data_IF_861009384876
#
_entry.id   IF_861009384876
#
_cell.length_a   1.000
_cell.length_b   1.000
_cell.length_c   1.000
_cell.angle_alpha   90.00
_cell.angle_beta   90.00
_cell.angle_gamma   90.00
#
_symmetry.space_group_name_H-M   'P 1'
#
loop_
_entity.id
_entity.type
_entity.pdbx_description
1 polymer ?
#
# COMPACT_ATOMS: atom_id res chain seq x y z
N UNK A 1 17.30 28.22 -13.01
CA UNK A 1 17.61 28.36 -11.38
C UNK A 1 17.27 26.99 -10.41
N UNK A 2 18.71 26.36 -10.15
CA UNK A 2 18.43 24.93 -9.27
C UNK A 2 18.66 25.29 -8.14
N UNK A 3 17.30 25.23 -7.57
CA UNK A 3 16.92 25.01 -6.30
C UNK A 3 17.93 23.81 -5.87
N UNK A 4 19.12 23.76 -4.62
CA UNK A 4 19.87 23.29 -4.35
C UNK A 4 18.63 22.50 -2.84
N UNK A 5 17.68 22.01 -3.28
CA UNK A 5 16.85 21.18 -2.29
C UNK A 5 17.63 19.88 -1.27
N UNK A 6 18.50 20.37 -0.39
CA UNK A 6 19.14 19.13 0.31
C UNK A 6 18.24 18.13 0.87
N UNK A 7 18.74 17.10 1.67
CA UNK A 7 18.41 15.93 1.64
C UNK A 7 17.13 15.83 2.78
N UNK A 8 16.53 16.42 3.53
CA UNK A 8 15.32 17.12 4.51
C UNK A 8 14.58 17.59 3.24
N UNK A 9 14.73 17.90 2.25
CA UNK A 9 13.59 18.99 1.42
C UNK A 9 13.09 18.22 0.69
N UNK A 10 14.07 17.06 -0.03
CA UNK A 10 13.72 15.85 -1.17
C UNK A 10 12.77 15.20 -0.11
N UNK A 11 13.09 14.56 1.62
CA UNK A 11 12.18 13.84 1.76
C UNK A 11 10.92 14.68 2.54
N UNK A 12 10.87 15.73 2.34
CA UNK A 12 9.47 16.31 2.62
C UNK A 12 8.74 16.65 1.71
N UNK A 13 9.41 17.14 0.35
CA UNK A 13 8.41 16.94 -1.20
C UNK A 13 7.93 15.38 -1.45
N UNK A 14 8.62 14.58 -1.22
CA UNK A 14 8.49 13.24 -1.10
C UNK A 14 7.07 12.67 -0.28
N UNK A 15 7.21 13.22 0.93
CA UNK A 15 6.06 13.18 2.04
C UNK A 15 4.98 13.11 1.94
N UNK A 16 5.24 15.02 1.27
CA UNK A 16 4.01 15.21 0.92
C UNK A 16 3.15 14.91 -0.48
N UNK A 17 3.67 14.29 -1.30
CA UNK A 17 3.05 13.69 -2.48
C UNK A 17 2.72 12.01 -2.21
N UNK A 18 3.33 11.43 -1.17
CA UNK A 18 3.13 10.23 -0.08
C UNK A 18 1.81 10.41 -0.02
N UNK A 19 1.69 11.44 0.68
CA UNK A 19 0.37 11.77 1.80
C UNK A 19 -0.91 12.13 0.78
N UNK A 20 -0.87 13.14 -0.18
CA UNK A 20 -1.72 13.19 -1.04
C UNK A 20 -2.05 12.00 -2.04
N UNK A 21 -1.03 11.07 -2.19
CA UNK A 21 -1.32 9.39 -2.44
C UNK A 21 -0.68 8.96 -4.02
N UNK A 22 0.05 10.06 -3.72
CA UNK A 22 0.98 10.19 -5.17
C UNK A 22 2.01 8.95 -4.99
N UNK A 23 2.39 7.93 -5.59
CA UNK A 23 3.09 7.06 -5.69
C UNK A 23 4.60 7.26 -6.36
N UNK A 24 5.35 8.28 -6.34
CA UNK A 24 6.79 8.67 -6.59
C UNK A 24 8.00 8.11 -6.39
N UNK A 25 8.72 7.56 -6.93
CA UNK A 25 9.94 7.08 -6.94
C UNK A 25 10.52 7.24 -6.04
N UNK A 26 10.71 6.75 -4.46
CA UNK A 26 11.92 7.15 -3.72
C UNK A 26 13.18 6.93 -3.33
N UNK A 27 13.74 6.13 -5.00
CA UNK A 27 15.55 5.97 -5.29
C UNK A 27 16.30 7.14 -4.77
N UNK A 28 15.80 8.41 -5.06
CA UNK A 28 16.56 9.22 -4.57
C UNK A 28 16.54 9.84 -3.46
N UNK A 29 16.17 9.22 -2.53
CA UNK A 29 15.94 9.89 -0.96
C UNK A 29 17.25 9.60 -0.25
N UNK A 30 17.75 10.06 0.62
CA UNK A 30 18.83 10.01 1.58
C UNK A 30 18.20 9.15 2.62
N UNK A 31 19.35 7.95 3.31
CA UNK A 31 18.97 7.35 4.39
C UNK A 31 19.11 8.85 5.77
N UNK A 32 17.74 8.51 6.58
CA UNK A 32 17.58 8.73 7.04
C UNK A 32 18.30 8.57 8.67
N UNK A 33 19.30 9.36 8.87
CA UNK A 33 20.38 9.36 10.36
C UNK A 33 21.05 10.48 11.17
N UNK A 34 22.08 10.36 11.59
CA UNK A 34 22.57 11.77 12.34
C UNK A 34 23.36 12.62 11.25
N UNK A 35 23.03 12.26 10.17
CA UNK A 35 23.90 13.03 9.13
C UNK A 35 23.01 14.34 8.53
N UNK A 36 21.85 14.31 9.28
CA UNK A 36 20.71 15.34 8.60
C UNK A 36 20.86 16.07 9.93
N UNK A 37 21.27 16.14 11.37
CA UNK A 37 20.97 16.27 11.80
C UNK A 37 19.96 16.13 12.91
N UNK A 38 20.24 16.19 14.25
CA UNK A 38 19.48 15.51 15.02
C UNK A 38 17.98 15.87 15.59
N UNK A 39 17.83 17.44 15.29
CA UNK A 39 16.82 18.13 15.41
C UNK A 39 15.80 18.13 13.80
N UNK A 40 16.62 17.89 12.94
CA UNK A 40 16.10 17.84 11.57
C UNK A 40 15.43 15.93 11.57
N UNK A 41 16.25 15.73 12.33
CA UNK A 41 15.54 13.82 12.18
C UNK A 41 14.39 13.83 12.93
N UNK A 42 14.13 14.46 13.98
CA UNK A 42 13.01 14.35 14.80
C UNK A 42 11.81 15.05 14.19
N UNK A 43 12.01 16.22 13.25
CA UNK A 43 10.80 16.55 12.46
C UNK A 43 10.61 15.91 11.36
N UNK A 44 11.14 15.19 10.72
CA UNK A 44 11.08 14.70 9.84
C UNK A 44 10.61 13.25 10.06
N UNK A 45 10.53 12.52 11.18
CA UNK A 45 9.67 11.05 11.68
C UNK A 45 9.12 11.79 12.11
N UNK A 46 8.39 12.91 12.72
CA UNK A 46 6.97 13.34 12.72
C UNK A 46 6.38 13.63 11.56
N UNK A 47 7.16 14.19 10.76
CA UNK A 47 6.38 13.98 9.13
C UNK A 47 5.89 12.95 8.57
N UNK A 48 6.67 12.24 8.69
CA UNK A 48 6.70 10.56 8.30
C UNK A 48 5.68 10.36 8.92
N UNK A 49 5.27 10.36 10.25
CA UNK A 49 4.07 9.57 10.77
C UNK A 49 2.86 10.20 10.78
N UNK A 50 2.87 11.56 10.01
CA UNK A 50 1.70 12.30 9.60
C UNK A 50 1.36 12.07 8.31
N UNK A 51 2.18 11.63 7.35
CA UNK A 51 1.99 11.45 5.40
C UNK A 51 1.59 10.35 5.74
N UNK A 52 2.41 9.17 6.57
CA UNK A 52 1.57 7.47 6.64
C UNK A 52 0.06 7.67 6.70
N UNK A 53 0.28 8.14 8.32
CA UNK A 53 -1.28 8.36 8.63
C UNK A 53 -2.58 8.73 7.40
N UNK A 54 -2.05 10.01 6.96
CA UNK A 54 -3.14 10.78 5.99
C UNK A 54 -2.85 9.55 4.68
N UNK A 55 -2.54 9.12 4.38
CA UNK A 55 -2.21 7.92 3.67
C UNK A 55 -2.75 6.69 3.73
N UNK A 56 -3.02 5.73 4.98
CA UNK A 56 -3.59 5.19 5.39
C UNK A 56 -4.99 5.31 5.98
N UNK A 57 -5.35 6.82 6.48
CA UNK A 57 -6.39 7.20 6.46
C UNK A 57 -7.42 7.27 4.93
N UNK A 58 -6.80 7.75 3.70
CA UNK A 58 -6.94 7.59 2.50
C UNK A 58 -7.35 6.36 2.22
N UNK A 59 -7.08 5.26 2.40
CA UNK A 59 -7.15 3.82 1.90
C UNK A 59 -7.85 3.31 2.55
N UNK A 60 -8.51 3.62 3.73
CA UNK A 60 -9.40 3.36 4.72
C UNK A 60 -10.86 4.03 4.00
N UNK A 61 -10.71 5.34 3.73
CA UNK A 61 -11.83 5.82 3.36
C UNK A 61 -12.19 5.60 2.10
N UNK A 62 -11.11 5.31 0.66
CA UNK A 62 -11.68 4.60 -0.48
C UNK A 62 -12.40 3.52 0.27
N UNK A 63 -11.88 2.56 0.56
CA UNK A 63 -12.26 0.91 1.11
C UNK A 63 -13.76 1.26 1.64
N UNK A 64 -14.04 2.00 2.28
CA UNK A 64 -15.30 2.28 3.12
C UNK A 64 -16.50 2.92 1.69
N UNK A 65 -15.92 4.14 0.91
CA UNK A 65 -16.73 4.15 -0.29
C UNK A 65 -17.08 3.15 -1.13
N UNK A 66 -16.45 2.17 -1.23
CA UNK A 66 -16.41 0.99 -1.92
C UNK A 66 -17.20 -0.06 -1.84
N UNK A 67 -17.64 -0.30 -0.72
CA UNK A 67 -18.38 -0.87 0.42
C UNK A 67 -19.75 -0.43 0.61
N UNK A 68 -19.70 1.59 0.43
CA UNK A 68 -20.68 2.10 0.64
C UNK A 68 -21.51 2.14 -0.63
N UNK A 69 -20.75 1.83 -1.98
CA UNK A 69 -21.74 2.05 -2.97
C UNK A 69 -22.85 1.22 -3.68
N UNK A 70 -23.79 0.63 -2.77
CA UNK A 70 -24.98 0.11 -2.52
C UNK A 70 -25.05 -1.74 -1.59
N UNK A 71 -26.31 -2.74 -2.08
CA UNK A 71 -25.88 -3.73 -1.71
C UNK A 71 -24.18 -4.11 -2.20
N UNK A 72 -23.71 -4.81 -0.93
CA UNK A 72 -21.99 -5.36 -1.80
C UNK A 72 -22.73 -6.27 -2.76
N UNK A 73 -21.78 -6.37 -3.97
CA UNK A 73 -22.68 -7.06 -4.66
C UNK A 73 -22.44 -7.61 -5.06
N UNK A 74 -22.61 -8.79 -5.71
CA UNK A 74 -21.79 -10.12 -6.03
C UNK A 74 -20.79 -10.81 -5.47
N UNK A 75 -20.41 -11.83 -5.03
CA UNK A 75 -19.34 -11.92 -4.21
C UNK A 75 -18.00 -11.63 -5.45
N UNK A 76 -18.02 -11.77 -6.74
CA UNK A 76 -17.20 -11.35 -7.83
C UNK A 76 -17.16 -9.67 -7.68
N UNK A 77 -17.67 -9.06 -6.92
CA UNK A 77 -17.63 -7.49 -7.11
C UNK A 77 -16.65 -7.46 -5.73
N UNK A 78 -17.19 -7.93 -4.69
CA UNK A 78 -16.62 -7.83 -3.35
C UNK A 78 -15.24 -8.64 -3.44
N UNK A 79 -15.06 -9.29 -4.07
CA UNK A 79 -13.28 -10.02 -3.97
C UNK A 79 -12.76 -8.99 -5.17
N UNK A 80 -13.48 -7.98 -6.26
CA UNK A 80 -12.03 -7.41 -6.96
C UNK A 80 -12.72 -6.21 -6.24
N UNK A 81 -13.35 -5.67 -4.89
CA UNK A 81 -13.14 -4.40 -4.21
C UNK A 81 -11.81 -4.89 -3.20
N UNK A 82 -11.90 -5.80 -2.65
CA UNK A 82 -10.58 -6.70 -1.65
C UNK A 82 -9.15 -6.53 -2.58
N UNK A 83 -9.37 -7.36 -3.91
CA UNK A 83 -7.81 -7.12 -4.50
C UNK A 83 -7.64 -5.89 -4.57
N UNK A 84 -8.18 -5.06 -4.75
CA UNK A 84 -7.89 -3.47 -5.40
C UNK A 84 -7.63 -2.67 -4.24
N UNK A 85 -8.46 -2.97 -3.15
CA UNK A 85 -7.83 -2.57 -1.69
C UNK A 85 -6.70 -2.82 -1.24
N UNK A 86 -6.35 -4.22 -1.67
CA UNK A 86 -4.90 -4.75 -0.97
C UNK A 86 -3.97 -4.40 -2.01
N UNK A 87 -3.90 -3.97 -2.92
CA UNK A 87 -3.20 -3.37 -4.04
C UNK A 87 -2.62 -1.98 -3.22
N UNK A 88 -3.84 -1.00 -2.52
CA UNK A 88 -3.26 0.04 -2.71
C UNK A 88 -2.76 0.46 -1.36
N UNK A 89 -2.39 -0.85 -0.35
CA UNK A 89 -1.60 -0.90 0.65
C UNK A 89 -0.31 -0.93 0.14
N UNK A 90 0.51 -1.62 -1.00
CA UNK A 90 1.97 -1.55 -1.05
C UNK A 90 2.69 -0.30 -1.10
N UNK A 91 2.33 0.88 -1.23
CA UNK A 91 3.17 2.05 -0.98
C UNK A 91 3.06 2.45 0.77
N UNK A 92 2.34 1.93 1.40
CA UNK A 92 2.51 1.66 2.80
C UNK A 92 3.25 0.68 3.35
N UNK A 93 3.24 -0.41 2.53
CA UNK A 93 4.08 -1.51 2.71
C UNK A 93 5.64 -1.13 2.61
N UNK A 94 5.87 -0.51 1.57
CA UNK A 94 7.16 -0.49 1.06
C UNK A 94 7.61 0.72 1.98
N UNK A 95 7.17 1.81 2.25
CA UNK A 95 7.44 2.62 3.13
C UNK A 95 7.98 2.03 4.94
N UNK A 96 6.64 1.18 5.18
CA UNK A 96 7.35 0.81 6.15
C UNK A 96 8.13 -0.12 6.52
N UNK A 97 8.87 -0.88 5.11
CA UNK A 97 10.17 -1.67 4.88
C UNK A 97 11.43 -0.51 4.06
N UNK A 98 11.21 0.42 4.25
CA UNK A 98 12.48 0.69 3.61
C UNK A 98 13.50 1.16 4.31
N UNK A 99 14.65 0.51 3.87
CA UNK A 99 16.18 0.32 4.76
C UNK A 99 16.33 1.67 4.67
N UNK A 100 16.37 2.92 4.20
CA UNK A 100 16.99 4.14 4.52
C UNK A 100 16.02 4.85 6.00
N UNK A 101 15.09 3.87 6.76
CA UNK A 101 14.23 4.65 8.09
C UNK A 101 15.04 3.68 9.12
N UNK A 102 15.32 4.34 9.94
CA UNK A 102 15.81 3.67 10.79
C UNK A 102 15.04 2.67 11.98
N UNK A 103 15.20 1.40 12.02
CA UNK A 103 14.57 0.25 12.61
C UNK A 103 13.30 0.29 13.02
N UNK A 104 13.36 1.02 14.27
CA UNK A 104 12.59 1.38 15.26
C UNK A 104 11.27 1.88 14.87
N UNK A 105 11.54 2.67 13.05
CA UNK A 105 10.49 3.48 13.00
C UNK A 105 10.02 2.76 11.90
N UNK A 106 10.50 1.89 11.20
CA UNK A 106 10.28 0.48 10.49
C UNK A 106 9.66 -0.24 10.86
N UNK A 107 9.79 -0.72 12.23
CA UNK A 107 8.66 -1.82 12.91
C UNK A 107 7.47 -1.09 13.56
N UNK A 108 7.60 0.10 14.29
CA UNK A 108 6.60 0.86 14.86
C UNK A 108 5.51 1.02 13.39
N UNK A 109 5.87 1.41 12.37
CA UNK A 109 5.07 1.56 10.20
C UNK A 109 4.55 0.44 10.68
N UNK A 110 5.38 -0.89 10.37
CA UNK A 110 4.51 -2.11 10.09
C UNK A 110 3.63 -2.47 11.22
N UNK A 111 3.79 -2.57 12.09
CA UNK A 111 2.81 -3.12 13.74
C UNK A 111 1.54 -1.94 13.27
N UNK A 112 1.46 -0.72 12.92
CA UNK A 112 0.56 0.15 12.69
C UNK A 112 -0.40 -0.23 11.39
N UNK A 113 0.57 -0.71 10.44
CA UNK A 113 -0.61 -1.23 8.96
C UNK A 113 -0.79 -2.58 9.66
N UNK A 114 -0.04 -3.36 10.02
CA UNK A 114 -0.93 -4.90 10.49
C UNK A 114 -2.07 -4.44 11.34
N UNK A 115 -2.27 -3.58 12.45
CA UNK A 115 -3.03 -2.99 13.15
C UNK A 115 -4.49 -2.84 12.50
N UNK A 116 -4.17 -2.02 11.08
CA UNK A 116 -5.05 -1.12 10.55
C UNK A 116 -6.01 -2.48 9.84
N UNK A 117 -5.07 -2.91 9.49
CA UNK A 117 -5.60 -3.85 8.57
C UNK A 117 -6.38 -5.37 8.88
N UNK A 118 -5.80 -5.56 10.58
CA UNK A 118 -6.69 -6.45 10.93
C UNK A 118 -8.12 -5.47 11.49
N UNK A 119 -8.01 -4.39 11.69
CA UNK A 119 -9.05 -3.56 12.16
C UNK A 119 -10.30 -3.93 11.29
N UNK A 120 -9.71 -2.99 9.72
CA UNK A 120 -10.22 -3.02 8.64
C UNK A 120 -10.53 -4.68 8.52
N UNK A 121 -9.86 -5.47 8.33
CA UNK A 121 -10.63 -6.68 8.42
C UNK A 121 -11.47 -7.48 9.12
N UNK A 122 -11.78 -7.39 10.32
CA UNK A 122 -12.64 -7.69 11.54
C UNK A 122 -14.03 -7.01 11.53
N UNK A 123 -13.79 -5.23 11.07
CA UNK A 123 -15.28 -4.47 10.90
C UNK A 123 -16.01 -5.12 9.59
N UNK A 124 -14.71 -5.42 8.44
CA UNK A 124 -15.95 -6.20 7.13
C UNK A 124 -16.08 -7.48 7.27
N UNK A 125 -15.71 -8.39 8.06
CA UNK A 125 -16.35 -9.18 8.37
C UNK A 125 -17.79 -9.41 9.19
N UNK A 126 -17.88 -8.39 10.17
CA UNK A 126 -19.02 -7.82 11.31
C UNK A 126 -20.54 -7.35 10.61
N UNK A 127 -19.61 -6.54 9.25
CA UNK A 127 -20.43 -6.00 8.40
C UNK A 127 -20.91 -6.60 7.37
N UNK A 128 -20.44 -7.99 6.46
CA UNK A 128 -20.73 -8.97 5.94
C UNK A 128 -21.81 -9.72 6.84
N UNK A 129 -21.34 -9.96 7.98
CA UNK A 129 -22.16 -11.37 8.76
C UNK A 129 -23.57 -10.85 9.18
N UNK A 130 -23.87 -9.26 9.16
CA UNK A 130 -25.26 -9.05 9.12
C UNK A 130 -26.31 -8.91 8.16
N UNK A 131 -25.51 -9.19 6.73
CA UNK A 131 -26.35 -9.35 5.36
C UNK A 131 -26.71 -11.23 5.51
N UNK A 132 -27.82 -11.10 4.12
CA UNK A 132 -28.48 -12.05 3.99
C UNK A 132 -27.62 -12.69 2.90
N UNK A 133 -27.20 -13.97 3.10
CA UNK A 133 -26.12 -14.96 2.20
C UNK A 133 -24.71 -14.58 2.47
N UNK A 134 -24.76 -14.40 3.89
CA UNK A 134 -23.82 -13.96 4.33
C UNK A 134 -22.26 -14.82 4.31
N UNK A 135 -22.73 -16.42 4.43
CA UNK A 135 -21.71 -17.09 4.39
C UNK A 135 -20.52 -17.26 2.93
N UNK A 136 -21.54 -17.32 1.86
CA UNK A 136 -20.78 -17.06 0.35
C UNK A 136 -20.42 -16.07 0.64
N UNK A 137 -20.72 -14.58 1.15
CA UNK A 137 -19.77 -13.57 1.55
C UNK A 137 -18.70 -13.68 2.26
N UNK A 138 -18.61 -14.29 3.42
CA UNK A 138 -17.51 -14.37 4.47
C UNK A 138 -16.48 -15.06 3.78
N UNK A 139 -17.24 -16.49 2.82
CA UNK A 139 -16.04 -17.22 1.98
C UNK A 139 -15.48 -16.30 1.07
N UNK A 140 -15.77 -15.64 0.74
CA UNK A 140 -15.03 -14.52 -0.22
C UNK A 140 -14.07 -13.90 0.48
N UNK A 141 -14.72 -13.05 1.67
CA UNK A 141 -13.92 -12.26 2.41
C UNK A 141 -12.50 -13.15 2.76
N UNK A 142 -12.49 -13.97 3.11
CA UNK A 142 -11.65 -14.86 3.88
C UNK A 142 -10.75 -15.32 2.74
N UNK A 143 -10.97 -15.74 1.92
CA UNK A 143 -10.37 -15.97 0.36
C UNK A 143 -9.57 -14.78 -0.05
N UNK A 144 -9.93 -13.29 0.40
CA UNK A 144 -9.25 -12.16 0.03
C UNK A 144 -9.17 -11.59 0.70
N UNK A 145 -8.25 -12.00 1.79
CA UNK A 145 -8.18 -10.90 3.21
C UNK A 145 -7.17 -9.92 2.71
N UNK A 146 -7.53 -8.71 3.40
CA UNK A 146 -6.74 -7.84 3.05
C UNK A 146 -5.07 -7.54 4.36
N UNK A 147 -5.15 -8.36 5.09
CA UNK A 147 -4.33 -8.57 5.75
C UNK A 147 -3.15 -9.71 4.86
N UNK A 148 -3.32 -10.68 3.75
CA UNK A 148 -2.78 -11.34 3.21
C UNK A 148 -1.38 -10.48 2.54
N UNK A 149 -0.20 -10.93 2.99
CA UNK A 149 0.90 -10.18 2.11
C UNK A 149 0.66 -9.91 0.43
N UNK A 150 0.43 -8.57 0.23
CA UNK A 150 0.14 -8.60 -1.63
C UNK A 150 1.44 -9.27 -2.42
N UNK A 151 1.22 -9.64 -3.24
CA UNK A 151 2.30 -10.61 -4.06
C UNK A 151 2.96 -9.55 -4.74
N UNK A 152 4.16 -10.24 -4.94
CA UNK A 152 5.38 -9.20 -5.31
C UNK A 152 4.51 -8.58 -6.33
N UNK A 153 4.15 -7.19 -6.87
CA UNK A 153 4.02 -6.43 -8.29
C UNK A 153 4.98 -7.83 -9.15
N UNK A 154 4.11 -8.05 -10.65
CA UNK A 154 4.45 -8.31 -11.36
C UNK A 154 6.09 -7.66 -12.30
N UNK A 155 6.57 -8.11 -12.89
CA UNK A 155 7.58 -7.13 -13.53
C UNK A 155 7.14 -6.43 -14.21
N UNK A 156 7.02 -5.19 -14.37
CA UNK A 156 6.39 -4.47 -15.24
C UNK A 156 7.11 -5.05 -16.67
N UNK A 157 6.63 -5.57 -17.42
CA UNK A 157 6.90 -6.13 -18.94
C UNK A 157 7.53 -4.63 -19.24
N UNK A 158 8.70 -4.68 -19.97
CA UNK A 158 9.20 -3.70 -20.67
C UNK A 158 8.29 -3.78 -22.02
N UNK A 159 8.38 -2.82 -22.25
CA UNK A 159 7.29 -2.50 -23.47
C UNK A 159 8.49 -2.93 -24.79
N UNK A 160 8.93 -4.02 -25.49
CA UNK A 160 9.56 -3.99 -25.81
C UNK A 160 10.10 -5.47 -26.04
N UNK A 161 9.84 -6.86 -24.83
CA UNK A 161 10.23 -8.23 -25.32
C UNK A 161 9.64 -8.97 -26.32
N UNK A 162 10.15 -9.01 -27.54
CA UNK A 162 9.07 -9.95 -28.68
C UNK A 162 9.09 -10.98 -28.31
N UNK A 163 8.07 -12.00 -28.47
CA UNK A 163 7.46 -13.19 -28.13
C UNK A 163 8.70 -14.30 -28.97
N UNK A 164 8.93 -15.25 -27.83
CA UNK A 164 9.75 -16.48 -28.21
C UNK A 164 9.15 -16.92 -29.52
N UNK A 165 9.82 -17.56 -30.52
CA UNK A 165 9.05 -18.15 -31.68
C UNK A 165 8.43 -19.41 -30.82
N UNK A 166 7.26 -19.58 -31.40
CA UNK A 166 6.43 -20.79 -31.41
C UNK A 166 7.00 -21.91 -32.29
N UNK A 167 8.15 -22.63 -31.77
CA UNK A 167 8.80 -23.95 -33.15
C UNK A 167 7.44 -24.84 -32.97
N UNK A 168 7.02 -25.10 -33.89
CA UNK A 168 6.00 -26.45 -34.54
C UNK A 168 6.94 -27.02 -34.50
N UNK A 169 6.59 -28.28 -33.72
CA UNK A 169 6.81 -29.49 -33.63
C UNK A 169 6.06 -30.37 -34.49
N UNK A 170 6.82 -30.39 -35.61
CA UNK A 170 5.79 -31.73 -36.91
C UNK A 170 6.30 -33.39 -36.40
N UNK A 171 5.46 -33.37 -36.02
CA UNK A 171 5.73 -35.31 -35.68
C UNK A 171 5.65 -36.11 -36.90
N UNK A 172 6.91 -36.58 -37.38
CA UNK A 172 6.59 -38.07 -38.26
C UNK A 172 6.49 -39.11 -37.37
#
# INVERSE_FOLDING_TARGET
MRTAHGPYAEWVSWLDAFARGEDLPSRHLTVVDEQLGPHMVGRLLDRLAAAFRARADRWTDTLRRHLDVGPLGTPTELAAILVAARGRLRPLTALAADPRLPEEVRTALSTALRDLTGQAQDSLEQAVRRRPGADRLIATVRENRLTAVPPPAPPMASPGAPPPPVGRRVIL
#
